data_IF_499465113100
#
_entry.id   IF_499465113100
#
_cell.length_a   1.000
_cell.length_b   1.000
_cell.length_c   1.000
_cell.angle_alpha   90.00
_cell.angle_beta   90.00
_cell.angle_gamma   90.00
#
_symmetry.space_group_name_H-M   'P 1'
#
loop_
_entity.id
_entity.type
_entity.pdbx_description
1 polymer ?
#
# COMPACT_ATOMS: atom_id res chain seq x y z
N UNK A 1 -2.47 -24.05 9.47
CA UNK A 1 -2.73 -23.38 9.88
C UNK A 1 -1.91 -21.68 10.28
N UNK A 2 -2.29 -20.87 9.36
CA UNK A 2 -1.63 -19.39 9.33
C UNK A 2 -1.54 -18.82 10.41
N UNK A 3 -0.55 -18.95 11.30
CA UNK A 3 -0.29 -17.93 12.59
C UNK A 3 0.22 -16.79 12.35
N UNK A 4 -0.80 -15.82 12.98
CA UNK A 4 -0.49 -14.59 12.92
C UNK A 4 1.23 -14.13 13.49
N UNK A 5 1.99 -13.59 12.88
CA UNK A 5 3.20 -12.93 13.77
C UNK A 5 3.19 -12.03 14.31
N UNK A 6 2.49 -10.73 14.13
CA UNK A 6 1.90 -9.83 14.10
C UNK A 6 0.66 -9.68 15.17
N UNK A 7 0.10 -9.40 16.21
CA UNK A 7 -1.31 -8.90 16.40
C UNK A 7 -0.99 -7.29 17.06
N UNK A 8 -1.84 -6.55 16.49
CA UNK A 8 -2.33 -5.52 16.77
C UNK A 8 -3.79 -5.26 17.06
N UNK A 9 -3.88 -4.81 18.87
CA UNK A 9 -5.43 -4.94 19.05
C UNK A 9 -5.86 -3.42 19.84
N UNK A 10 -6.54 -2.32 19.46
CA UNK A 10 -6.91 -1.33 19.28
C UNK A 10 -5.89 0.16 19.85
N UNK A 11 -4.97 0.02 19.03
CA UNK A 11 -3.62 0.94 19.68
C UNK A 11 -4.05 2.05 19.19
N UNK A 12 -3.71 3.21 19.77
CA UNK A 12 -3.66 4.19 19.95
C UNK A 12 -2.53 5.11 20.51
N UNK A 13 -2.44 6.29 19.86
CA UNK A 13 -1.56 7.30 20.03
C UNK A 13 -1.57 8.90 19.30
N UNK A 14 -1.14 9.68 20.76
CA UNK A 14 -1.48 11.06 20.39
C UNK A 14 -0.14 11.57 21.10
N UNK A 15 0.33 12.56 20.21
CA UNK A 15 1.50 13.53 20.64
C UNK A 15 1.25 14.51 21.29
N UNK A 16 -0.72 15.28 21.07
CA UNK A 16 -0.90 16.57 21.38
C UNK A 16 -2.43 16.31 22.06
N UNK A 17 -2.83 16.88 23.18
CA UNK A 17 -3.67 16.24 23.97
C UNK A 17 -5.16 16.42 22.76
N UNK A 18 -5.70 15.66 22.74
CA UNK A 18 -7.26 15.39 21.90
C UNK A 18 -6.53 15.50 20.45
N UNK A 19 -5.89 15.30 19.98
CA UNK A 19 -5.57 14.98 18.61
C UNK A 19 -4.94 13.74 18.49
N UNK A 20 -5.24 12.36 18.32
CA UNK A 20 -4.44 11.04 18.25
C UNK A 20 -4.21 10.92 16.63
N UNK A 21 -2.89 10.58 16.57
CA UNK A 21 -1.98 10.02 15.32
C UNK A 21 -2.36 9.02 15.00
N UNK A 22 -2.47 7.71 15.90
CA UNK A 22 -3.31 6.58 15.48
C UNK A 22 -4.48 6.56 16.46
N UNK A 23 -5.57 5.96 15.88
CA UNK A 23 -6.76 5.92 16.91
C UNK A 23 -7.40 4.78 16.14
N UNK A 24 -7.60 3.71 17.48
CA UNK A 24 -8.48 2.58 17.40
C UNK A 24 -7.82 1.35 16.49
N UNK A 25 -6.16 1.30 16.11
CA UNK A 25 -5.91 0.81 14.95
C UNK A 25 -5.58 -0.75 15.08
N UNK A 26 -6.31 -1.81 14.52
CA UNK A 26 -6.10 -2.98 14.67
C UNK A 26 -6.32 -3.78 13.65
N UNK A 27 -5.15 -4.79 13.47
CA UNK A 27 -4.85 -5.31 12.48
C UNK A 27 -3.72 -6.80 12.29
N UNK A 28 -3.37 -7.98 11.88
CA UNK A 28 -3.02 -9.15 11.91
C UNK A 28 -2.43 -8.55 10.79
N UNK A 29 -0.66 -9.94 10.78
CA UNK A 29 -0.19 -9.66 10.17
C UNK A 29 0.58 -11.52 10.25
N UNK A 30 0.18 -12.05 8.95
CA UNK A 30 0.53 -13.81 9.14
C UNK A 30 2.23 -14.48 8.81
N UNK A 31 2.40 -15.43 9.20
CA UNK A 31 3.92 -15.68 9.00
C UNK A 31 4.05 -15.51 7.41
N UNK A 32 5.26 -15.40 6.84
CA UNK A 32 5.63 -15.61 5.46
C UNK A 32 4.77 -14.37 4.61
N UNK A 33 4.18 -13.31 5.18
CA UNK A 33 3.23 -12.14 4.59
C UNK A 33 3.98 -11.03 4.57
N UNK A 34 3.98 -10.46 3.14
CA UNK A 34 4.02 -8.91 2.84
C UNK A 34 3.03 -8.32 3.08
N UNK A 35 2.78 -7.46 4.18
CA UNK A 35 1.94 -5.92 4.86
C UNK A 35 2.34 -5.39 4.32
N UNK A 36 1.46 -3.66 3.68
CA UNK A 36 1.54 -2.51 3.24
C UNK A 36 0.25 -1.97 4.29
N UNK A 37 0.98 -0.85 5.25
CA UNK A 37 0.26 0.44 5.80
C UNK A 37 0.55 1.40 4.71
N UNK A 38 -0.72 1.74 4.13
CA UNK A 38 -1.01 2.33 2.94
C UNK A 38 -1.83 3.54 3.10
N UNK A 39 -1.65 4.97 2.95
CA UNK A 39 -2.48 6.13 3.27
C UNK A 39 -1.78 7.59 3.02
N UNK A 40 -2.51 8.63 3.34
CA UNK A 40 -1.80 9.78 2.81
C UNK A 40 -1.03 10.10 3.51
N UNK A 41 0.15 10.99 3.39
CA UNK A 41 1.02 11.51 4.45
C UNK A 41 0.16 12.18 5.97
N UNK A 42 1.22 11.86 6.88
CA UNK A 42 0.33 12.11 7.78
C UNK A 42 -0.28 11.69 8.47
N UNK A 43 -1.13 10.58 7.93
CA UNK A 43 -2.53 9.88 8.78
C UNK A 43 -1.78 8.60 9.62
N UNK A 44 -1.20 8.66 10.33
CA UNK A 44 -0.58 7.54 11.26
C UNK A 44 0.58 6.13 11.20
N UNK A 45 1.08 6.09 9.72
CA UNK A 45 1.35 4.94 9.25
C UNK A 45 2.80 4.89 9.48
N UNK A 46 3.67 5.69 9.59
CA UNK A 46 5.21 6.09 10.42
C UNK A 46 5.23 5.52 11.88
N UNK A 47 3.93 6.31 12.44
CA UNK A 47 4.16 6.20 14.21
C UNK A 47 3.81 4.69 14.31
N UNK A 48 2.86 4.26 13.58
CA UNK A 48 2.05 2.57 13.49
C UNK A 48 3.67 1.47 13.72
N UNK A 49 4.18 1.71 12.43
CA UNK A 49 5.75 1.20 12.68
C UNK A 49 6.60 1.13 13.52
N UNK A 50 6.65 2.18 13.93
CA UNK A 50 7.37 3.02 15.11
C UNK A 50 7.21 2.01 16.34
N UNK A 51 5.45 2.35 16.64
CA UNK A 51 4.69 1.76 17.70
C UNK A 51 5.12 0.28 17.61
N UNK A 52 5.33 -0.52 16.62
CA UNK A 52 5.76 -1.99 16.35
C UNK A 52 7.01 -2.70 16.81
N UNK A 53 7.76 -1.42 16.39
CA UNK A 53 8.84 -1.37 16.47
C UNK A 53 9.33 -1.26 18.08
N UNK A 54 9.16 -0.31 18.86
CA UNK A 54 9.01 -0.06 19.92
C UNK A 54 10.07 1.35 20.19
N UNK A 55 10.03 2.01 18.81
CA UNK A 55 10.56 3.50 19.45
C UNK A 55 9.69 4.21 19.90
N UNK A 56 8.38 3.81 19.68
CA UNK A 56 7.44 5.03 20.71
C UNK A 56 6.32 3.98 21.13
N UNK A 57 5.70 4.93 22.79
CA UNK A 57 4.79 4.20 23.24
C UNK A 57 3.15 4.26 22.97
N UNK A 58 3.14 3.62 22.82
CA UNK A 58 1.13 3.32 23.01
C UNK A 58 0.17 3.94 24.01
N UNK A 59 -0.38 4.79 23.84
CA UNK A 59 -1.60 5.39 24.66
C UNK A 59 -2.49 4.22 25.37
N UNK A 60 -2.35 3.42 24.67
CA UNK A 60 -3.88 2.14 24.59
C UNK A 60 -3.60 0.93 23.79
N UNK A 61 -4.36 0.45 24.04
CA UNK A 61 -3.71 -0.99 23.04
C UNK A 61 -2.76 -1.85 23.60
N UNK A 62 -2.84 -3.69 22.90
CA UNK A 62 -1.37 -3.97 22.76
C UNK A 62 -1.22 -4.49 21.41
N UNK A 63 0.50 -4.66 21.69
CA UNK A 63 0.63 -5.22 20.11
C UNK A 63 1.78 -6.47 20.98
N UNK A 64 1.41 -7.61 20.21
CA UNK A 64 1.73 -9.09 20.04
C UNK A 64 2.85 -9.66 19.27
N UNK A 65 3.98 -9.72 19.09
CA UNK A 65 5.06 -10.00 18.55
C UNK A 65 5.66 -11.41 18.62
N UNK A 66 5.34 -12.71 17.89
CA UNK A 66 5.68 -13.84 17.66
C UNK A 66 5.08 -15.00 19.29
N UNK A 67 3.83 -14.14 19.28
CA UNK A 67 2.61 -14.79 20.21
C UNK A 67 3.85 -14.02 22.50
N UNK A 68 4.61 -13.07 21.82
CA UNK A 68 4.63 -12.48 23.09
C UNK A 68 4.12 -10.88 22.79
N UNK A 69 3.40 -10.81 23.79
CA UNK A 69 3.34 -9.24 24.17
C UNK A 69 4.48 -7.96 24.47
N UNK A 70 4.64 -7.22 23.60
CA UNK A 70 5.39 -6.21 23.73
C UNK A 70 5.28 -4.65 24.21
N UNK A 71 3.70 -4.58 23.62
CA UNK A 71 3.47 -3.36 24.10
C UNK A 71 2.22 -3.56 24.95
N UNK A 72 1.61 -3.15 25.47
CA UNK A 72 0.71 -3.13 26.87
C UNK A 72 0.45 -2.80 28.13
N UNK A 73 -0.21 -1.74 28.20
CA UNK A 73 -0.16 -1.02 29.74
C UNK A 73 1.34 -0.51 30.05
N UNK A 74 1.42 -1.14 31.05
CA UNK A 74 2.93 -1.11 31.70
C UNK A 74 4.26 -1.89 31.35
N UNK A 75 3.60 -2.68 30.18
CA UNK A 75 4.50 -3.27 29.64
C UNK A 75 5.37 -3.13 28.17
N UNK A 76 6.48 -2.31 28.16
CA UNK A 76 6.86 -2.03 26.87
C UNK A 76 8.48 -2.67 26.73
N UNK A 77 8.63 -3.51 25.37
CA UNK A 77 9.82 -4.56 25.10
C UNK A 77 10.15 -3.07 24.18
N UNK A 78 11.51 -3.21 24.57
CA UNK A 78 12.89 -2.38 23.95
C UNK A 78 13.15 -2.65 22.77
N UNK A 79 13.48 -1.61 21.59
CA UNK A 79 13.44 -1.74 20.20
C UNK A 79 14.17 -3.45 20.02
N UNK A 80 15.72 -3.24 20.52
CA UNK A 80 16.48 -4.43 20.55
C UNK A 80 16.18 -5.85 20.77
N UNK A 81 14.83 -5.81 21.48
CA UNK A 81 14.81 -7.26 22.23
C UNK A 81 13.08 -7.77 21.87
N UNK A 82 13.05 -6.77 20.72
CA UNK A 82 11.70 -7.38 20.13
C UNK A 82 11.71 -8.21 18.95
N UNK A 83 13.33 -8.76 18.52
CA UNK A 83 13.48 -9.45 17.53
C UNK A 83 13.24 -8.93 15.74
N UNK A 84 13.00 -7.66 15.94
CA UNK A 84 12.70 -7.14 14.59
C UNK A 84 13.85 -6.69 13.82
N UNK A 85 13.84 -6.83 12.82
CA UNK A 85 14.71 -5.84 11.08
C UNK A 85 13.63 -4.31 10.93
N UNK A 86 14.94 -3.73 11.08
CA UNK A 86 14.16 -2.62 10.39
C UNK A 86 14.79 -1.73 9.45
N UNK A 87 14.17 -1.06 8.52
CA UNK A 87 15.05 -0.54 7.76
C UNK A 87 14.42 0.82 7.29
N UNK A 88 15.13 1.79 7.68
CA UNK A 88 14.92 3.14 7.97
C UNK A 88 14.58 4.08 6.30
N UNK A 89 13.56 4.88 6.02
CA UNK A 89 13.74 5.80 4.88
C UNK A 89 14.95 6.45 4.58
N UNK A 90 15.49 6.57 5.46
CA UNK A 90 17.34 7.50 4.78
C UNK A 90 18.24 6.35 5.02
N UNK A 91 17.48 5.04 4.82
CA UNK A 91 18.58 3.92 5.06
C UNK A 91 19.70 3.65 6.63
N UNK A 92 19.61 5.00 7.09
CA UNK A 92 20.25 4.73 8.42
C UNK A 92 21.64 4.51 8.21
N UNK A 93 22.50 4.12 7.29
CA UNK A 93 23.73 3.35 7.08
C UNK A 93 24.56 4.24 7.95
N UNK A 94 25.27 3.68 8.31
CA UNK A 94 26.39 4.02 9.20
C UNK A 94 27.60 4.93 8.34
N UNK A 95 27.81 6.05 8.00
CA UNK A 95 28.88 6.34 6.87
C UNK A 95 30.05 6.61 6.42
N UNK A 96 30.83 5.67 7.76
CA UNK A 96 32.45 5.57 8.41
C UNK A 96 32.42 3.83 7.84
N UNK A 97 31.19 3.75 7.52
CA UNK A 97 31.92 1.70 7.71
C UNK A 97 30.96 1.39 5.64
N UNK A 98 32.23 0.29 5.52
CA UNK A 98 31.68 -0.19 4.38
C UNK A 98 30.60 -0.99 3.69
N UNK A 99 30.37 -1.52 3.37
CA UNK A 99 28.53 -2.52 3.14
C UNK A 99 28.85 -3.62 3.96
N UNK A 100 30.52 -4.51 4.33
CA UNK A 100 30.33 -5.26 4.56
C UNK A 100 30.40 -4.90 6.06
N UNK A 101 30.64 -4.08 6.71
CA UNK A 101 30.85 -3.39 8.41
C UNK A 101 29.43 -3.66 8.61
N UNK A 102 28.53 -2.23 7.64
CA UNK A 102 27.13 -1.98 8.12
C UNK A 102 26.29 -3.49 8.30
N UNK A 103 26.66 -4.41 7.35
CA UNK A 103 25.86 -5.71 7.96
C UNK A 103 26.29 -6.55 8.92
N UNK A 104 27.48 -6.37 8.92
CA UNK A 104 28.21 -6.99 10.40
C UNK A 104 28.11 -6.48 11.75
N UNK A 105 27.72 -5.10 11.83
CA UNK A 105 27.42 -4.75 13.18
C UNK A 105 25.81 -5.10 13.32
N UNK A 106 25.24 -5.45 12.79
CA UNK A 106 23.62 -6.27 13.05
C UNK A 106 24.03 -7.75 13.56
N UNK A 107 25.03 -8.32 13.77
CA UNK A 107 25.50 -9.83 14.07
C UNK A 107 26.27 -9.65 15.41
N UNK A 108 25.65 -8.97 16.49
CA UNK A 108 25.84 -9.27 17.49
C UNK A 108 26.23 -10.26 18.42
N UNK A 109 25.21 -11.61 18.15
CA UNK A 109 25.50 -12.59 18.43
C UNK A 109 25.99 -13.57 18.24
N UNK A 110 27.09 -13.10 16.47
CA UNK A 110 28.13 -14.24 16.17
C UNK A 110 29.34 -13.77 16.37
N UNK A 111 30.32 -14.73 17.12
CA UNK A 111 31.39 -14.42 16.98
C UNK A 111 32.32 -13.76 16.16
N UNK A 112 33.15 -12.49 16.53
CA UNK A 112 33.57 -11.86 15.44
C UNK A 112 34.28 -12.25 14.67
N UNK A 113 35.34 -13.21 14.78
CA UNK A 113 35.64 -13.90 13.54
C UNK A 113 35.26 -15.00 12.42
N UNK A 114 33.49 -14.61 12.80
CA UNK A 114 32.28 -15.18 12.11
C UNK A 114 31.54 -14.04 11.33
N UNK A 115 31.71 -12.96 11.92
CA UNK A 115 30.96 -11.96 11.67
C UNK A 115 30.48 -11.52 10.07
N UNK A 116 31.72 -10.84 9.62
CA UNK A 116 32.62 -10.93 7.61
C UNK A 116 32.27 -12.16 6.83
N UNK A 117 31.91 -13.39 7.37
CA UNK A 117 31.89 -14.34 6.04
C UNK A 117 30.45 -14.43 6.72
N UNK A 118 29.48 -14.49 7.50
CA UNK A 118 27.93 -14.04 7.48
C UNK A 118 27.27 -13.11 7.13
N UNK A 119 28.03 -11.90 6.85
CA UNK A 119 27.62 -10.48 6.21
C UNK A 119 27.53 -10.97 4.88
N UNK A 120 29.19 -11.60 4.21
CA UNK A 120 29.72 -12.05 3.31
C UNK A 120 27.84 -12.48 2.37
N UNK A 121 27.48 -13.83 2.92
CA UNK A 121 26.47 -14.33 2.99
C UNK A 121 25.19 -13.62 2.17
N UNK A 122 24.97 -12.98 3.20
CA UNK A 122 24.10 -11.96 3.41
C UNK A 122 23.67 -11.01 2.23
N UNK A 123 25.02 -10.19 1.69
CA UNK A 123 25.70 -9.52 0.62
C UNK A 123 25.40 -10.26 -0.51
N UNK A 124 25.80 -11.19 -0.88
CA UNK A 124 25.77 -12.06 -1.82
C UNK A 124 23.74 -11.94 -2.43
N UNK A 125 23.03 -12.72 -0.89
CA UNK A 125 21.87 -12.45 -0.90
C UNK A 125 20.81 -11.50 -1.70
N UNK A 126 21.64 -10.18 -1.18
CA UNK A 126 20.72 -9.03 -1.91
C UNK A 126 21.87 -8.10 -3.26
N UNK A 127 22.59 -9.20 -3.72
CA UNK A 127 23.40 -8.69 -4.54
C UNK A 127 24.42 -7.70 -4.89
N UNK A 128 24.94 -7.41 -3.70
CA UNK A 128 25.85 -6.37 -3.42
C UNK A 128 27.59 -7.19 -2.97
N UNK A 129 27.42 -8.60 -3.04
CA UNK A 129 29.19 -8.78 -2.96
C UNK A 129 29.96 -8.24 -3.42
N UNK A 130 29.59 -7.26 -4.56
CA UNK A 130 31.02 -6.68 -5.51
C UNK A 130 31.22 -5.19 -4.67
N UNK A 131 30.02 -4.99 -4.00
CA UNK A 131 30.08 -3.47 -3.45
C UNK A 131 30.74 -3.33 -1.94
N UNK A 132 31.14 -4.85 -1.19
CA UNK A 132 30.99 -4.93 0.27
C UNK A 132 31.91 -4.25 0.83
N UNK A 133 33.21 -3.68 0.09
CA UNK A 133 33.85 -3.03 0.55
C UNK A 133 33.88 -1.36 0.53
N UNK A 134 32.51 -1.26 -0.12
CA UNK A 134 32.24 0.53 -0.73
C UNK A 134 31.95 0.87 0.77
N UNK A 135 32.06 2.30 1.13
CA UNK A 135 31.27 3.03 1.65
C UNK A 135 30.06 3.90 0.95
N UNK A 136 28.90 4.06 1.87
CA UNK A 136 27.76 4.50 1.59
C UNK A 136 27.56 5.89 0.43
N UNK A 137 28.59 6.57 0.93
CA UNK A 137 28.90 7.75 -0.48
C UNK A 137 29.47 7.28 -1.83
N UNK A 138 29.44 6.09 -1.86
CA UNK A 138 30.41 5.27 -2.82
C UNK A 138 29.22 4.44 -3.77
N UNK A 139 28.03 4.67 -3.02
CA UNK A 139 27.21 3.87 -3.67
C UNK A 139 26.29 4.32 -3.94
N UNK A 140 24.70 3.82 -5.18
CA UNK A 140 23.76 4.46 -5.42
C UNK A 140 22.39 4.57 -4.96
N UNK A 141 21.72 5.15 -4.48
CA UNK A 141 20.39 5.12 -3.40
C UNK A 141 19.86 3.53 -3.57
N UNK A 142 19.75 2.89 -4.92
CA UNK A 142 19.13 1.56 -4.81
C UNK A 142 20.67 0.29 -4.22
N UNK A 143 21.28 1.12 -4.29
CA UNK A 143 22.87 0.06 -3.39
C UNK A 143 22.34 0.37 -2.05
N UNK A 144 22.65 1.23 -1.42
CA UNK A 144 22.24 1.81 -0.21
C UNK A 144 21.17 0.95 0.49
N UNK A 145 20.04 0.91 -0.33
CA UNK A 145 18.84 0.50 -0.08
C UNK A 145 18.97 -1.11 0.64
N UNK A 146 19.87 -1.80 -0.41
CA UNK A 146 20.09 -3.35 -0.50
C UNK A 146 21.23 -3.37 0.77
N UNK A 147 21.90 -2.72 1.14
CA UNK A 147 23.00 -2.71 2.33
C UNK A 147 21.94 -2.58 3.04
N UNK A 148 20.74 -1.99 3.19
CA UNK A 148 20.29 -1.50 4.56
C UNK A 148 19.42 -2.63 4.65
N UNK A 149 18.60 -3.26 3.54
CA UNK A 149 17.83 -4.31 3.95
C UNK A 149 19.07 -5.78 4.31
N UNK A 150 20.12 -5.74 3.80
CA UNK A 150 20.86 -7.16 4.00
C UNK A 150 21.15 -6.25 5.57
N UNK A 151 21.43 -5.52 6.24
CA UNK A 151 21.83 -5.19 7.44
C UNK A 151 20.81 -5.95 8.23
N UNK A 152 19.30 -5.62 8.05
CA UNK A 152 17.95 -5.51 8.59
C UNK A 152 17.90 -6.83 8.84
N UNK A 153 18.21 -7.78 7.56
CA UNK A 153 17.75 -9.45 7.76
C UNK A 153 19.14 -10.00 8.39
N UNK A 154 20.33 -9.87 8.92
CA UNK A 154 21.50 -10.45 8.49
C UNK A 154 21.00 -11.17 10.09
N UNK A 155 20.59 -10.35 11.14
CA UNK A 155 20.40 -11.46 12.42
C UNK A 155 19.26 -12.32 12.11
N UNK A 156 18.90 -12.51 10.97
CA UNK A 156 17.76 -13.60 10.81
C UNK A 156 16.01 -13.31 11.87
N UNK A 157 15.78 -11.82 11.51
CA UNK A 157 14.33 -11.57 12.01
C UNK A 157 12.78 -12.31 11.37
N UNK A 158 12.64 -12.86 12.12
CA UNK A 158 10.78 -13.45 11.72
C UNK A 158 10.31 -12.09 11.04
N UNK A 159 10.19 -10.95 11.84
CA UNK A 159 9.68 -9.83 10.94
C UNK A 159 10.51 -8.34 10.47
N UNK A 160 10.52 -7.96 9.55
CA UNK A 160 11.28 -6.81 8.90
C UNK A 160 10.03 -5.45 8.81
N UNK A 161 10.35 -4.53 9.00
CA UNK A 161 9.49 -3.39 9.36
C UNK A 161 10.29 -2.42 8.11
N UNK A 162 9.81 -1.64 7.04
CA UNK A 162 9.81 -0.88 6.57
C UNK A 162 9.39 0.28 6.23
N UNK A 163 9.98 1.38 6.57
CA UNK A 163 9.52 2.77 6.51
C UNK A 163 9.86 3.38 5.15
N UNK A 164 8.78 3.59 4.60
CA UNK A 164 9.43 4.31 3.06
C UNK A 164 10.86 3.76 2.10
N UNK A 165 10.20 2.60 2.39
CA UNK A 165 12.16 2.21 1.79
C UNK A 165 12.18 2.79 0.58
N UNK A 166 11.37 2.77 -0.72
CA UNK A 166 11.70 3.02 -1.82
C UNK A 166 11.90 4.56 -2.42
N UNK A 167 11.78 5.04 -1.92
CA UNK A 167 11.05 6.78 -1.78
C UNK A 167 12.39 7.50 -2.62
N UNK A 168 13.52 7.12 -2.02
CA UNK A 168 14.53 7.96 -2.12
C UNK A 168 15.10 7.33 -3.96
N UNK A 169 14.14 6.25 -4.53
CA UNK A 169 14.95 5.94 -5.98
C UNK A 169 14.34 6.55 -7.38
N UNK A 170 14.85 6.82 -8.31
CA UNK A 170 14.29 6.67 -9.93
C UNK A 170 13.16 5.90 -9.58
N UNK A 171 12.08 5.88 -10.97
CA UNK A 171 11.61 5.71 -10.79
C UNK A 171 12.27 3.54 -11.76
N UNK A 172 12.84 4.06 -12.71
CA UNK A 172 13.06 2.17 -13.34
C UNK A 172 14.12 1.71 -12.37
N UNK A 173 15.15 2.36 -11.41
CA UNK A 173 15.55 1.44 -10.82
C UNK A 173 14.45 1.14 -9.30
N UNK A 174 13.42 1.74 -8.86
CA UNK A 174 12.30 1.53 -8.13
C UNK A 174 11.74 0.34 -8.10
N UNK A 175 11.37 0.02 -9.78
CA UNK A 175 10.37 -1.50 -10.01
C UNK A 175 11.63 -2.47 -9.74
N UNK A 176 12.85 -2.59 -10.19
CA UNK A 176 13.67 -3.70 -9.88
C UNK A 176 13.68 -3.77 -9.10
N UNK A 177 13.91 -3.27 -8.06
CA UNK A 177 14.83 -3.11 -6.40
C UNK A 177 13.59 -3.47 -5.61
N UNK A 178 12.34 -3.21 -6.23
CA UNK A 178 10.95 -3.72 -5.25
C UNK A 178 10.65 -5.66 -5.55
N UNK A 179 11.29 -5.79 -6.99
CA UNK A 179 11.33 -7.31 -7.18
C UNK A 179 12.11 -8.00 -6.70
N UNK A 180 13.31 -7.38 -6.46
CA UNK A 180 14.74 -8.06 -5.64
C UNK A 180 14.49 -8.27 -4.20
N UNK A 181 13.79 -7.14 -3.61
CA UNK A 181 13.56 -6.98 -2.30
C UNK A 181 12.46 -7.80 -2.27
N UNK A 182 11.15 -8.27 -2.49
CA UNK A 182 10.29 -9.25 -2.49
C UNK A 182 10.35 -10.38 -2.56
N UNK A 183 11.55 -10.71 -3.78
CA UNK A 183 11.92 -12.34 -3.98
C UNK A 183 13.19 -12.66 -2.76
N UNK A 184 14.16 -11.69 -1.86
CA UNK A 184 14.84 -12.02 -0.65
C UNK A 184 13.65 -12.59 0.27
N UNK A 185 12.89 -11.66 0.25
CA UNK A 185 12.01 -11.69 1.82
C UNK A 185 11.30 -12.79 1.74
N UNK A 186 10.16 -13.32 0.57
CA UNK A 186 9.96 -14.37 0.70
C UNK A 186 10.77 -15.86 0.39
N UNK A 187 12.00 -15.88 -0.09
CA UNK A 187 13.28 -17.01 -0.39
C UNK A 187 14.23 -17.13 1.06
N UNK A 188 13.57 -15.78 1.82
CA UNK A 188 13.90 -16.33 3.22
C UNK A 188 12.91 -16.69 4.46
N UNK A 189 11.73 -16.72 3.80
CA UNK A 189 10.55 -17.30 4.88
C UNK A 189 10.39 -15.84 5.99
N UNK A 190 10.74 -14.67 5.51
CA UNK A 190 10.45 -13.29 6.45
C UNK A 190 9.30 -12.87 6.21
N UNK A 191 8.28 -12.38 7.10
CA UNK A 191 7.62 -11.69 6.98
C UNK A 191 7.91 -10.11 7.18
N UNK A 192 7.24 -9.31 6.48
CA UNK A 192 7.47 -7.79 6.15
C UNK A 192 6.19 -6.82 6.89
N UNK A 193 6.19 -5.78 7.19
CA UNK A 193 5.99 -4.38 7.10
C UNK A 193 5.96 -3.39 6.68
N UNK A 194 5.43 -3.26 5.53
CA UNK A 194 5.79 -1.41 4.82
C UNK A 194 5.09 -0.69 5.12
N UNK A 195 5.56 0.24 5.16
CA UNK A 195 4.73 1.99 4.90
C UNK A 195 5.17 2.74 3.69
N UNK A 196 4.02 2.96 3.40
CA UNK A 196 4.36 3.78 2.08
C UNK A 196 3.30 4.62 1.50
N UNK A 197 3.52 5.67 0.77
CA UNK A 197 2.41 6.36 0.13
C UNK A 197 2.05 6.27 -0.75
N UNK A 198 2.81 5.56 -1.54
CA UNK A 198 2.87 5.20 -2.74
C UNK A 198 2.03 3.49 -3.36
N UNK A 199 0.62 4.26 -4.03
CA UNK A 199 0.08 2.89 -4.48
C UNK A 199 0.25 1.99 -5.07
N UNK A 200 1.17 2.54 -6.32
CA UNK A 200 1.61 1.26 -7.03
C UNK A 200 2.53 0.16 -6.22
N UNK A 201 3.41 1.10 -5.33
CA UNK A 201 4.55 -0.21 -4.31
C UNK A 201 3.68 -0.62 -3.74
N UNK A 202 2.72 0.02 -2.98
CA UNK A 202 1.80 -0.98 -2.15
C UNK A 202 0.85 -2.23 -3.21
N UNK A 203 0.30 -1.95 -4.21
CA UNK A 203 -0.23 -3.22 -5.00
C UNK A 203 0.43 -4.04 -5.42
N UNK A 204 1.76 -3.32 -5.75
CA UNK A 204 2.60 -4.85 -6.55
C UNK A 204 4.05 -5.10 -5.88
N UNK A 205 3.90 -4.73 -3.97
CA UNK A 205 4.58 -5.31 -3.59
C UNK A 205 3.81 -6.16 -2.29
N UNK A 206 2.85 -5.81 -1.86
CA UNK A 206 2.33 -6.42 -0.70
C UNK A 206 1.14 -7.81 -1.06
N UNK A 207 0.93 -8.72 -0.22
CA UNK A 207 0.08 -10.07 -0.18
C UNK A 207 -1.08 -9.26 0.64
N UNK A 208 -0.69 -8.21 1.31
CA UNK A 208 -2.31 -7.45 1.75
C UNK A 208 -1.84 -6.26 1.95
N UNK A 209 -3.05 -5.18 1.90
CA UNK A 209 -2.76 -4.00 2.30
C UNK A 209 -3.79 -3.34 3.20
N UNK A 210 -3.19 -2.65 4.66
CA UNK A 210 -4.49 -1.73 5.30
C UNK A 210 -4.24 -0.31 4.75
N UNK A 211 -5.14 0.12 3.78
CA UNK A 211 -5.49 1.61 3.71
C UNK A 211 -5.82 2.28 5.06
N UNK A 212 -5.08 3.43 5.01
CA UNK A 212 -5.18 4.29 6.52
C UNK A 212 -5.77 5.46 6.21
N UNK A 213 -6.73 6.11 6.96
CA UNK A 213 -6.73 7.56 6.83
C UNK A 213 -7.17 8.05 8.50
N UNK A 214 -6.48 9.16 8.49
CA UNK A 214 -6.92 9.56 9.46
C UNK A 214 -6.65 9.10 11.33
N UNK A 215 -5.97 8.47 10.91
CA UNK A 215 -5.30 7.38 12.28
C UNK A 215 -6.20 6.44 12.50
N UNK A 216 -7.20 6.38 11.45
CA UNK A 216 -7.59 4.93 11.31
C UNK A 216 -7.79 3.77 10.03
N UNK A 217 -7.87 2.68 10.51
CA UNK A 217 -7.94 1.89 9.23
C UNK A 217 -9.00 1.74 8.34
N UNK A 218 -9.20 2.14 7.44
CA UNK A 218 -10.77 2.41 6.17
C UNK A 218 -10.96 0.44 5.66
N UNK A 219 -9.76 -0.01 5.27
CA UNK A 219 -10.33 -1.45 4.62
C UNK A 219 -8.79 -2.10 4.79
N UNK A 220 -8.77 -3.25 4.98
CA UNK A 220 -8.07 -4.37 4.77
C UNK A 220 -8.61 -5.72 3.70
N UNK A 221 -7.45 -5.42 3.11
CA UNK A 221 -7.42 -6.84 1.91
C UNK A 221 -6.70 -6.97 0.82
N UNK A 222 -6.27 -7.95 0.28
CA UNK A 222 -5.50 -8.05 -1.24
C UNK A 222 -5.27 -7.02 -1.98
N UNK A 223 -4.48 -6.79 -2.54
CA UNK A 223 -4.66 -5.71 -3.76
C UNK A 223 -5.65 -5.04 -4.55
N UNK A 224 -6.23 -6.93 -5.47
CA UNK A 224 -7.62 -6.78 -6.35
C UNK A 224 -8.56 -6.12 -5.25
N UNK A 225 -8.51 -7.15 -3.67
CA UNK A 225 -9.82 -6.66 -3.32
C UNK A 225 -9.55 -4.84 -3.09
N UNK A 226 -8.98 -4.28 -2.39
CA UNK A 226 -8.61 -3.13 -2.15
C UNK A 226 -9.01 -1.51 -3.57
N UNK A 227 -8.77 -2.36 -4.70
CA UNK A 227 -9.10 -1.87 -5.36
C UNK A 227 -10.06 -1.87 -6.43
N UNK A 228 -10.43 -3.27 -6.85
CA UNK A 228 -11.63 -3.27 -6.93
C UNK A 228 -13.12 -3.41 -6.46
N UNK A 229 -12.41 -3.65 -5.15
CA UNK A 229 -14.02 -3.66 -4.19
C UNK A 229 -13.84 -2.70 -2.98
N UNK A 230 -13.43 -1.54 -3.19
CA UNK A 230 -13.41 -0.44 -2.43
C UNK A 230 -14.56 -0.40 -1.00
N UNK A 231 -14.44 -0.19 0.05
CA UNK A 231 -15.66 -0.21 0.59
C UNK A 231 -16.25 1.27 0.60
N UNK A 232 -15.38 2.13 1.21
CA UNK A 232 -15.65 3.90 1.15
C UNK A 232 -15.01 4.81 -0.41
N UNK A 233 -15.76 5.71 -0.16
CA UNK A 233 -15.69 6.49 -0.80
C UNK A 233 -13.99 6.78 -1.20
N UNK A 234 -13.47 7.20 0.25
CA UNK A 234 -12.26 7.24 0.54
C UNK A 234 -10.85 6.75 -0.20
N UNK A 235 -11.52 5.15 -0.02
CA UNK A 235 -10.45 4.06 -0.31
C UNK A 235 -10.66 4.04 -1.79
N UNK A 236 -12.04 4.19 -3.11
CA UNK A 236 -12.12 4.22 -4.16
C UNK A 236 -11.34 5.37 -4.96
N UNK A 237 -11.59 6.38 -4.32
CA UNK A 237 -10.64 7.59 -4.48
C UNK A 237 -8.96 7.51 -4.60
N UNK A 238 -8.49 6.74 -3.72
CA UNK A 238 -7.25 7.00 -3.07
C UNK A 238 -6.49 6.15 -3.79
N UNK A 239 -7.28 5.01 -4.36
CA UNK A 239 -6.21 3.83 -4.98
C UNK A 239 -6.33 3.87 -5.83
N UNK A 240 -6.85 5.15 -6.83
CA UNK A 240 -6.82 5.37 -8.35
C UNK A 240 -8.27 6.54 -8.30
N UNK A 241 -8.03 6.75 -9.87
CA UNK A 241 -8.97 7.09 -10.79
C UNK A 241 -10.20 6.44 -10.48
N UNK A 242 -11.32 6.99 -10.03
CA UNK A 242 -12.67 6.38 -10.04
C UNK A 242 -13.59 7.17 -10.51
N UNK A 243 -15.27 6.50 -11.36
CA UNK A 243 -16.40 7.25 -11.46
C UNK A 243 -17.45 7.22 -10.34
N UNK A 244 -17.84 8.45 -10.05
CA UNK A 244 -18.82 7.97 -8.65
C UNK A 244 -19.56 8.66 -9.22
N UNK A 245 -21.08 7.63 -8.98
CA UNK A 245 -22.41 8.34 -9.13
C UNK A 245 -23.68 7.72 -8.10
N UNK A 246 -24.70 8.35 -8.31
CA UNK A 246 -25.75 8.04 -7.28
C UNK A 246 -26.55 7.35 -7.88
N UNK A 247 -27.44 6.22 -7.42
CA UNK A 247 -28.62 6.05 -8.01
C UNK A 247 -29.53 5.54 -6.89
N UNK A 248 -30.82 4.92 -6.86
CA UNK A 248 -31.51 4.46 -6.56
C UNK A 248 -32.35 3.25 -6.66
N UNK A 249 -31.65 2.19 -5.38
CA UNK A 249 -31.77 0.69 -5.29
C UNK A 249 -33.17 0.62 -4.64
N UNK A 250 -33.74 -0.65 -4.68
CA UNK A 250 -34.77 -1.11 -4.69
C UNK A 250 -34.74 -2.60 -3.94
N UNK A 251 -33.52 -2.98 -3.68
CA UNK A 251 -33.51 -4.23 -2.71
C UNK A 251 -33.24 -5.01 -3.90
N UNK A 252 -32.85 -5.01 -4.81
CA UNK A 252 -31.99 -5.75 -5.96
C UNK A 252 -30.52 -5.42 -6.19
N UNK A 253 -30.30 -6.44 -6.90
CA UNK A 253 -28.65 -5.91 -7.52
C UNK A 253 -28.67 -5.05 -8.96
N UNK A 254 -29.70 -4.88 -9.23
CA UNK A 254 -29.87 -3.82 -11.03
C UNK A 254 -30.90 -2.42 -10.06
N UNK A 255 -29.89 -1.70 -11.08
CA UNK A 255 -30.49 -0.53 -10.26
C UNK A 255 -30.23 0.81 -11.48
N UNK A 256 -31.37 1.63 -11.96
CA UNK A 256 -31.57 2.27 -12.85
C UNK A 256 -30.38 3.62 -12.71
N UNK A 257 -29.79 3.83 -13.62
CA UNK A 257 -28.56 5.06 -13.59
C UNK A 257 -29.02 5.84 -14.94
N UNK A 258 -27.83 6.74 -14.61
CA UNK A 258 -27.82 7.60 -16.11
C UNK A 258 -27.20 6.68 -17.38
N UNK A 259 -26.59 5.94 -17.32
CA UNK A 259 -25.98 4.65 -17.89
C UNK A 259 -27.48 3.98 -18.35
N UNK A 260 -28.39 3.84 -17.89
CA UNK A 260 -29.07 2.55 -18.02
C UNK A 260 -29.28 1.62 -17.05
N UNK A 261 -29.94 0.50 -17.04
CA UNK A 261 -29.80 -0.64 -16.15
C UNK A 261 -28.26 -0.81 -15.83
N UNK A 262 -27.07 -0.77 -14.81
CA UNK A 262 -26.48 -1.19 -14.08
C UNK A 262 -26.50 -2.13 -12.98
N UNK A 263 -25.35 -3.04 -13.24
CA UNK A 263 -25.18 -4.06 -11.76
C UNK A 263 -24.53 -3.73 -10.59
N UNK A 264 -24.81 -3.82 -9.37
CA UNK A 264 -24.46 -3.54 -8.94
C UNK A 264 -23.90 -4.87 -7.63
N UNK A 265 -22.61 -4.90 -6.89
CA UNK A 265 -22.00 -6.08 -6.18
C UNK A 265 -22.71 -6.57 -5.44
N UNK A 266 -23.53 -6.13 -4.21
CA UNK A 266 -24.84 -6.18 -3.65
C UNK A 266 -26.06 -5.47 -3.62
N UNK A 267 -27.26 -6.45 -2.72
CA UNK A 267 -28.15 -6.11 -3.09
C UNK A 267 -27.92 -4.72 -1.82
N UNK A 268 -28.78 -3.42 -2.54
CA UNK A 268 -28.90 -2.79 -2.11
C UNK A 268 -30.45 -1.71 -1.76
N UNK A 269 -30.83 -0.73 -0.90
CA UNK A 269 -32.00 -0.20 -0.65
C UNK A 269 -32.09 1.59 -0.33
N UNK A 270 -32.86 2.02 -1.30
CA UNK A 270 -33.15 3.54 -1.11
C UNK A 270 -31.72 3.86 -1.77
N UNK A 271 -31.25 5.30 -1.36
CA UNK A 271 -30.44 6.70 -2.44
C UNK A 271 -28.67 6.16 -2.14
N UNK A 272 -28.12 5.66 -2.97
CA UNK A 272 -26.87 5.11 -2.65
C UNK A 272 -25.36 5.98 -3.66
N UNK A 273 -24.40 5.81 -2.99
CA UNK A 273 -23.20 6.11 -3.83
C UNK A 273 -22.71 4.86 -4.24
N UNK A 274 -22.42 4.87 -5.91
CA UNK A 274 -21.80 3.84 -6.58
C UNK A 274 -20.17 4.43 -7.05
N UNK A 275 -19.27 3.16 -7.06
CA UNK A 275 -18.06 3.60 -7.55
C UNK A 275 -17.65 2.58 -8.86
N UNK A 276 -17.29 3.56 -10.35
CA UNK A 276 -17.04 2.18 -11.03
C UNK A 276 -15.35 2.32 -11.87
N UNK A 277 -14.60 1.89 -11.62
CA UNK A 277 -13.35 1.72 -12.46
C UNK A 277 -13.41 2.33 -13.69
N UNK A 278 -12.57 3.53 -14.66
CA UNK A 278 -12.62 4.42 -15.32
C UNK A 278 -12.30 2.81 -16.77
N UNK A 279 -11.56 2.02 -16.46
CA UNK A 279 -11.24 0.76 -17.36
C UNK A 279 -12.55 -0.22 -17.63
N UNK A 280 -13.51 0.23 -16.45
CA UNK A 280 -14.43 -0.64 -16.53
C UNK A 280 -15.72 -0.06 -16.93
N UNK A 281 -15.48 1.00 -17.47
CA UNK A 281 -16.99 2.05 -18.53
C UNK A 281 -16.27 2.29 -19.60
N UNK A 282 -16.98 1.51 -20.48
CA UNK A 282 -16.50 1.32 -22.05
C UNK A 282 -17.33 2.51 -23.02
N UNK A 283 -16.82 2.99 -23.97
CA UNK A 283 -17.43 3.84 -24.91
C UNK A 283 -17.62 3.18 -26.52
N UNK A 284 -18.59 3.84 -26.91
CA UNK A 284 -18.71 3.49 -28.35
C UNK A 284 -19.42 4.56 -29.24
N UNK A 285 -19.05 4.67 -30.31
CA UNK A 285 -19.56 5.47 -31.14
C UNK A 285 -20.70 5.90 -31.20
N UNK A 286 -21.28 6.96 -31.04
CA UNK A 286 -23.15 6.96 -31.12
C UNK A 286 -23.29 7.13 -32.25
N UNK A 287 -24.43 6.36 -33.20
CA UNK A 287 -24.81 6.41 -34.24
C UNK A 287 -26.27 7.54 -34.08
N UNK A 288 -26.98 7.71 -32.86
CA UNK A 288 -28.09 8.40 -32.80
C UNK A 288 -27.45 9.76 -31.74
N UNK A 289 -28.10 10.85 -31.64
CA UNK A 289 -27.45 12.21 -31.03
C UNK A 289 -28.23 12.25 -29.44
N UNK A 290 -29.09 11.50 -29.76
CA UNK A 290 -29.60 11.21 -28.29
C UNK A 290 -29.31 10.52 -26.90
N UNK A 291 -29.19 10.88 -25.81
CA UNK A 291 -28.70 10.05 -24.83
C UNK A 291 -27.34 10.17 -24.92
N UNK A 292 -26.02 10.51 -25.60
CA UNK A 292 -25.15 10.32 -25.61
C UNK A 292 -23.96 11.23 -24.95
N UNK A 293 -22.82 10.67 -24.75
CA UNK A 293 -22.06 11.76 -23.93
C UNK A 293 -21.02 12.23 -25.33
N UNK A 294 -20.31 13.40 -24.31
CA UNK A 294 -19.47 14.25 -25.69
C UNK A 294 -17.82 13.99 -24.89
N UNK A 295 -17.11 13.40 -25.97
CA UNK A 295 -15.81 13.80 -25.25
C UNK A 295 -15.06 15.17 -25.29
N UNK A 296 -14.45 15.47 -24.30
CA UNK A 296 -14.27 16.69 -23.67
C UNK A 296 -12.90 16.76 -23.43
N UNK A 297 -12.12 15.48 -23.34
CA UNK A 297 -10.48 15.44 -22.94
C UNK A 297 -10.22 14.14 -23.56
N UNK A 298 -8.91 13.99 -23.78
CA UNK A 298 -8.52 13.10 -24.41
C UNK A 298 -6.93 12.86 -24.17
N UNK A 299 -6.10 12.32 -22.89
CA UNK A 299 -4.86 11.95 -22.66
C UNK A 299 -3.89 10.73 -23.17
N UNK A 300 -3.14 10.46 -24.20
CA UNK A 300 -2.42 9.53 -24.44
C UNK A 300 -1.21 9.14 -23.73
N UNK A 301 -1.30 8.00 -23.28
CA UNK A 301 -0.29 7.16 -22.24
C UNK A 301 0.54 6.23 -22.72
N UNK A 302 0.64 5.74 -24.13
CA UNK A 302 1.77 4.91 -24.82
C UNK A 302 0.58 3.91 -25.35
N UNK A 303 -0.01 3.35 -24.27
CA UNK A 303 -0.37 1.59 -23.85
C UNK A 303 -2.15 2.04 -23.63
N UNK A 304 -2.45 2.97 -23.27
CA UNK A 304 -4.02 3.23 -22.80
C UNK A 304 -3.67 4.39 -23.33
N UNK A 305 -5.43 5.32 -23.76
CA UNK A 305 -6.22 6.40 -23.96
C UNK A 305 -7.23 6.61 -22.92
N UNK A 306 -7.01 7.73 -22.22
CA UNK A 306 -7.25 8.42 -21.10
C UNK A 306 -8.37 9.22 -21.67
N UNK A 307 -10.05 8.99 -21.65
CA UNK A 307 -11.00 10.18 -22.73
C UNK A 307 -11.87 10.74 -21.11
N UNK A 308 -12.55 11.58 -21.56
CA UNK A 308 -13.12 12.13 -20.29
C UNK A 308 -14.30 13.20 -21.23
N UNK A 309 -15.51 12.47 -20.82
CA UNK A 309 -16.65 12.09 -21.80
C UNK A 309 -17.82 13.16 -20.26
N UNK A 310 -18.10 14.43 -21.35
CA UNK A 310 -19.66 14.93 -20.33
C UNK A 310 -20.80 14.06 -20.86
N UNK A 311 -21.02 13.82 -19.97
CA UNK A 311 -22.56 13.11 -19.76
C UNK A 311 -24.06 13.25 -18.94
N UNK A 312 -24.67 14.23 -19.33
CA UNK A 312 -25.72 14.88 -18.34
C UNK A 312 -25.86 16.06 -17.39
N UNK A 313 -24.25 16.61 -17.94
CA UNK A 313 -23.74 17.22 -16.69
C UNK A 313 -22.44 17.21 -16.01
N UNK A 314 -22.59 15.43 -16.03
CA UNK A 314 -21.57 15.18 -14.71
C UNK A 314 -20.55 14.66 -16.11
N UNK A 315 -19.12 14.83 -15.40
CA UNK A 315 -17.68 14.16 -15.80
C UNK A 315 -17.08 12.98 -16.16
N UNK A 316 -17.15 11.89 -16.75
CA UNK A 316 -16.73 10.37 -16.25
C UNK A 316 -14.99 10.69 -17.32
N UNK A 317 -14.66 9.83 -16.59
CA UNK A 317 -13.27 9.23 -16.91
C UNK A 317 -13.33 7.92 -17.55
N UNK A 318 -13.12 7.06 -19.05
CA UNK A 318 -13.25 5.97 -19.78
C UNK A 318 -11.56 5.61 -19.87
N UNK A 319 -10.82 4.62 -19.51
CA UNK A 319 -9.65 4.38 -19.96
C UNK A 319 -9.94 3.06 -21.17
N UNK A 320 -9.22 3.37 -22.13
CA UNK A 320 -9.64 2.44 -23.49
C UNK A 320 -8.07 2.14 -24.06
N UNK A 321 -8.36 0.46 -24.47
CA UNK A 321 -7.13 0.06 -24.98
C UNK A 321 -7.06 1.45 -26.54
N UNK A 322 -5.80 1.41 -27.56
CA UNK A 322 -5.41 2.22 -28.63
C UNK A 322 -6.44 1.64 -30.02
N UNK A 323 -7.49 0.58 -29.85
CA UNK A 323 -7.74 0.26 -31.03
C UNK A 323 -8.82 0.87 -31.27
N UNK A 324 -9.86 1.60 -30.35
CA UNK A 324 -11.01 2.44 -30.95
C UNK A 324 -10.23 4.40 -31.07
N UNK A 325 -10.29 4.92 -31.83
CA UNK A 325 -9.92 6.38 -31.22
C UNK A 325 -10.54 7.16 -31.58
N UNK A 326 -11.67 7.55 -30.45
CA UNK A 326 -11.62 9.01 -30.83
C UNK A 326 -11.61 10.57 -30.70
N UNK A 327 -12.17 11.30 -31.38
CA UNK A 327 -11.58 12.49 -31.17
C UNK A 327 -12.73 13.35 -30.55
N UNK A 328 -12.16 14.64 -30.52
CA UNK A 328 -12.85 15.96 -29.08
C UNK A 328 -14.02 16.24 -29.96
N UNK A 329 -15.14 15.98 -29.24
CA UNK A 329 -16.93 16.48 -29.09
C UNK A 329 -17.24 15.28 -30.23
N UNK A 330 -16.40 14.06 -30.24
CA UNK A 330 -17.36 13.11 -30.61
C UNK A 330 -18.04 12.40 -29.63
N UNK A 331 -19.61 12.28 -30.36
CA UNK A 331 -20.35 11.52 -29.43
C UNK A 331 -20.36 10.17 -29.19
N UNK A 332 -20.25 10.06 -27.91
CA UNK A 332 -19.85 8.44 -27.81
C UNK A 332 -21.44 8.11 -26.30
N UNK A 333 -21.85 6.35 -26.69
CA UNK A 333 -22.56 5.81 -25.92
C UNK A 333 -21.51 5.11 -24.68
N UNK A 334 -21.87 5.40 -23.51
CA UNK A 334 -21.14 5.04 -22.00
C UNK A 334 -22.25 3.71 -21.95
N UNK A 335 -21.04 2.54 -21.27
CA UNK A 335 -21.95 1.13 -20.93
C UNK A 335 -20.84 1.04 -20.19
N UNK A 336 -21.38 0.70 -18.80
CA UNK A 336 -20.75 -0.02 -17.62
C UNK A 336 -20.34 -2.03 -18.30
N UNK A 337 -19.17 -2.12 -18.45
CA UNK A 337 -18.20 -3.37 -18.40
C UNK A 337 -18.29 -3.93 -17.77
N UNK A 338 -18.36 -3.91 -16.32
CA UNK A 338 -18.48 -4.60 -14.80
C UNK A 338 -19.40 -4.07 -14.22
N UNK A 339 -19.33 -4.82 -12.90
CA UNK A 339 -20.55 -4.45 -11.80
C UNK A 339 -19.78 -3.07 -11.08
N UNK A 340 -20.81 -2.02 -10.88
CA UNK A 340 -20.54 -1.17 -9.77
C UNK A 340 -20.81 -1.40 -8.47
N UNK A 341 -19.68 -0.80 -7.91
CA UNK A 341 -19.25 -1.21 -6.46
C UNK A 341 -20.12 -0.15 -5.29
N UNK A 342 -20.85 -0.42 -3.85
CA UNK A 342 -21.47 0.02 -3.57
C UNK A 342 -20.91 0.87 -2.18
N UNK A 343 -20.45 1.40 -2.16
CA UNK A 343 -19.36 2.12 -1.28
C UNK A 343 -20.63 2.44 0.24
N UNK A 344 -19.66 2.36 1.34
CA UNK A 344 -20.40 2.55 2.56
C UNK A 344 -20.46 3.92 2.70
N UNK A 345 -21.71 4.69 3.00
CA UNK A 345 -21.68 5.98 3.28
C UNK A 345 -21.03 6.34 4.86
N UNK A 346 -20.31 7.27 4.76
CA UNK A 346 -20.14 7.44 6.25
C UNK A 346 -21.44 8.11 6.94
N UNK A 347 -21.50 7.62 8.08
CA UNK A 347 -22.69 8.20 8.90
C UNK A 347 -22.55 9.50 9.35
N UNK A 348 -21.37 10.19 8.95
CA UNK A 348 -21.00 11.48 9.54
C UNK A 348 -21.34 13.04 8.75
N UNK A 349 -22.32 12.81 7.61
CA UNK A 349 -22.77 13.86 6.47
C UNK A 349 -24.44 13.98 6.93
N UNK A 350 -24.64 14.05 7.82
CA UNK A 350 -26.42 14.70 8.23
C UNK A 350 -26.38 15.67 8.38
#
# INVERSE_FOLDING_TARGET
MNTSIVEIKNISKSFTKNNPVVNDVSFDVKSDEIFALLGPSGCGKTTTLRLIAGFEYADSGSITIQNKIVEQDKIHVLPQERGVGFVFQDYALFPHMTAIQNVAFGLKDIPKNKREVYAEEVLCRTGMEKYRDRTPDELSGGQQQRVALARAIAPKPKLVLMDEPFSGLDAMLRDSTRKEVRAVLKKSGMSAILVTHDQEEALSFADRIAVMNNGKIEQIGTPEEVYYQPKTQFVAQFLGRTNLFRAYANGSKEVDTQFGEVLINKNAEGLILCSIRPEHLGIAKAEVEEDCGTIIGREFRGHDITYYVLFRGDRYIVHTDNRDIFELDDKVIMKPLEKAIVLEQNKAIQ
#
